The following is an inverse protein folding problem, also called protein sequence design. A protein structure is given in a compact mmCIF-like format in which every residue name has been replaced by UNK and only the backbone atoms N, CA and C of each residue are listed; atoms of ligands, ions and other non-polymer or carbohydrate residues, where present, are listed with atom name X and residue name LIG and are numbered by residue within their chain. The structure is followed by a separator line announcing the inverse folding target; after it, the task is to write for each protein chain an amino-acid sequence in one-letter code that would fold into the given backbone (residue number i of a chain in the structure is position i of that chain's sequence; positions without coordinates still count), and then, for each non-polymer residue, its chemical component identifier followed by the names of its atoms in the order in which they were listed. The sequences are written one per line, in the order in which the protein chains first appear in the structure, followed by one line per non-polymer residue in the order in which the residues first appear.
data_IF_969783361937
#
_entry.id   IF_969783361937
#
_cell.length_a   1.000
_cell.length_b   1.000
_cell.length_c   1.000
_cell.angle_alpha   90.00
_cell.angle_beta   90.00
_cell.angle_gamma   90.00
#
_symmetry.space_group_name_H-M   'P 1'
#
loop_
_entity.id
_entity.type
_entity.pdbx_description
1 polymer ?
#
# COMPACT_ATOMS: atom_id res chain seq x y z
N UNK A 1 4.81 5.19 14.75
CA UNK A 1 3.68 4.47 14.57
C UNK A 1 3.31 4.48 12.78
N UNK A 2 2.51 5.79 13.21
CA UNK A 2 1.82 5.42 11.75
C UNK A 2 3.01 5.46 10.42
N UNK A 3 3.98 6.12 10.51
CA UNK A 3 5.29 6.11 9.30
C UNK A 3 6.07 4.59 8.87
N UNK A 4 6.02 3.54 9.85
CA UNK A 4 6.32 2.73 9.29
C UNK A 4 5.48 1.34 8.50
N UNK A 5 4.04 1.60 9.15
CA UNK A 5 2.83 0.87 7.74
C UNK A 5 2.98 1.37 7.02
N UNK A 6 3.12 3.19 7.05
CA UNK A 6 3.07 3.36 5.58
C UNK A 6 3.86 3.22 4.75
N UNK A 7 5.55 3.36 5.20
CA UNK A 7 6.29 3.06 4.39
C UNK A 7 6.06 1.79 3.68
N UNK A 8 5.90 0.82 4.41
CA UNK A 8 6.18 -0.52 3.53
C UNK A 8 4.45 -1.01 2.74
N UNK A 9 3.97 -0.42 3.04
CA UNK A 9 2.51 -0.78 2.04
C UNK A 9 2.86 0.46 0.83
N UNK A 10 3.08 1.70 0.93
CA UNK A 10 4.23 2.60 -0.04
C UNK A 10 5.09 1.62 -0.88
N UNK A 11 5.98 0.57 0.05
CA UNK A 11 7.10 0.45 -0.66
C UNK A 11 6.25 -0.69 -1.71
N UNK A 12 5.09 -1.64 -0.90
CA UNK A 12 4.46 -2.90 -1.95
C UNK A 12 4.06 -2.11 -3.28
N UNK A 13 3.17 -0.89 -2.94
CA UNK A 13 2.58 -0.64 -3.93
C UNK A 13 3.33 0.06 -4.94
N UNK A 14 4.46 0.60 -4.71
CA UNK A 14 4.89 1.42 -5.54
C UNK A 14 6.65 0.87 -6.32
N UNK A 15 6.97 -0.27 -5.76
CA UNK A 15 8.11 -0.71 -6.73
C UNK A 15 7.87 -1.30 -8.23
N UNK A 16 7.03 -0.79 -8.47
CA UNK A 16 6.86 -1.28 -10.11
C UNK A 16 6.29 0.13 -11.11
N UNK A 17 7.05 0.73 -11.52
CA UNK A 17 7.31 1.94 -12.20
C UNK A 17 5.83 1.92 -13.02
N UNK A 18 4.91 2.66 -12.47
CA UNK A 18 3.29 2.61 -13.25
C UNK A 18 3.32 4.35 -13.61
N UNK A 19 2.91 4.37 -14.96
CA UNK A 19 3.24 5.52 -15.54
C UNK A 19 1.61 6.28 -15.46
N UNK A 20 0.90 5.43 -14.81
CA UNK A 20 -0.48 5.50 -14.05
C UNK A 20 -0.77 4.53 -12.97
N UNK A 21 -1.44 5.36 -12.04
CA UNK A 21 -2.19 4.93 -10.88
C UNK A 21 -3.92 4.26 -11.36
N UNK A 22 -3.57 2.62 -11.44
CA UNK A 22 -4.55 1.86 -11.68
C UNK A 22 -5.96 2.04 -10.11
N UNK A 23 -6.45 2.60 -9.97
CA UNK A 23 -7.43 2.86 -8.90
C UNK A 23 -8.11 1.34 -8.65
N UNK A 24 -8.66 0.59 -7.69
CA UNK A 24 -9.11 -0.40 -6.97
C UNK A 24 -10.33 0.48 -6.21
N UNK A 25 -11.46 -0.55 -5.92
CA UNK A 25 -12.42 0.24 -5.10
C UNK A 25 -12.34 0.78 -3.73
N UNK A 26 -11.35 0.32 -3.11
CA UNK A 26 -10.81 1.00 -2.06
C UNK A 26 -10.49 2.41 -1.75
N UNK A 27 -9.46 2.66 -3.54
CA UNK A 27 -9.46 3.65 -3.44
C UNK A 27 -10.25 5.16 -3.21
N UNK A 28 -11.32 4.92 -4.09
CA UNK A 28 -12.98 5.90 -4.21
C UNK A 28 -13.68 5.40 -2.75
N UNK A 29 -13.59 4.70 -1.90
CA UNK A 29 -13.98 4.59 -1.11
C UNK A 29 -13.17 5.88 0.03
N UNK A 30 -12.32 5.99 0.20
CA UNK A 30 -10.71 6.74 0.68
C UNK A 30 -11.44 8.26 0.31
N UNK A 31 -11.13 8.33 -0.67
CA UNK A 31 -11.24 9.63 -1.85
C UNK A 31 -12.76 10.46 -1.38
N UNK A 32 -13.65 9.25 -1.23
CA UNK A 32 -14.59 9.75 -0.60
C UNK A 32 -14.72 10.39 0.29
N UNK A 33 -14.64 9.46 1.72
CA UNK A 33 -14.65 9.54 2.76
C UNK A 33 -13.50 10.79 2.92
N UNK A 34 -12.62 10.93 2.77
CA UNK A 34 -11.88 11.95 3.10
C UNK A 34 -11.82 13.72 1.86
N UNK A 35 -12.55 13.54 1.26
CA UNK A 35 -12.63 14.78 0.03
C UNK A 35 -11.63 14.72 -1.06
N UNK A 36 -10.59 13.94 -1.11
CA UNK A 36 -9.21 13.51 -1.69
C UNK A 36 -9.94 13.37 -3.20
N UNK A 37 -9.49 14.48 -4.30
CA UNK A 37 -9.31 14.45 -5.41
C UNK A 37 -8.75 13.59 -6.16
N UNK A 38 -8.78 12.75 -7.50
CA UNK A 38 -7.94 12.08 -7.83
C UNK A 38 -6.47 12.62 -8.58
N UNK A 39 -6.87 13.70 -8.67
CA UNK A 39 -5.62 14.67 -9.28
C UNK A 39 -4.70 14.86 -8.00
N UNK A 40 -4.91 14.80 -6.19
CA UNK A 40 -4.27 15.14 -5.44
C UNK A 40 -3.27 13.79 -5.18
N UNK A 41 -3.66 12.55 -5.76
CA UNK A 41 -3.12 11.31 -5.63
C UNK A 41 -2.18 10.85 -6.85
N UNK A 42 -2.63 11.36 -7.95
CA UNK A 42 -1.64 11.29 -8.64
C UNK A 42 -0.93 12.01 -8.69
N UNK A 43 -0.55 13.53 -8.17
CA UNK A 43 0.61 14.75 -7.88
C UNK A 43 1.67 13.64 -7.16
N UNK A 44 1.22 12.71 -6.29
CA UNK A 44 1.85 12.42 -5.05
C UNK A 44 2.52 10.97 -5.30
N UNK A 45 1.81 10.18 -6.67
CA UNK A 45 1.93 8.76 -6.56
C UNK A 45 2.73 8.70 -8.21
N UNK A 46 2.85 9.72 -8.81
CA UNK A 46 3.53 9.43 -9.82
C UNK A 46 4.95 9.08 -10.20
N UNK A 47 5.45 9.47 -11.38
CA UNK A 47 6.67 8.67 -11.50
C UNK A 47 7.92 8.88 -10.33
N UNK A 48 7.91 10.03 -10.48
CA UNK A 48 8.76 10.44 -8.60
C UNK A 48 8.53 10.86 -7.47
N UNK A 49 7.42 9.11 -6.98
CA UNK A 49 7.57 9.33 -5.37
C UNK A 49 7.94 9.90 -4.45
N UNK A 50 8.01 10.67 -3.74
CA UNK A 50 8.69 11.03 -2.80
C UNK A 50 7.77 11.47 -1.89
N UNK A 51 8.02 10.48 -0.68
CA UNK A 51 7.55 10.23 0.73
C UNK A 51 7.41 12.36 0.77
N UNK A 52 6.84 13.07 1.05
CA UNK A 52 7.10 14.02 2.27
C UNK A 52 6.48 13.81 3.35
N UNK A 53 7.53 13.98 4.26
CA UNK A 53 7.21 14.34 5.82
C UNK A 53 6.26 14.84 6.03
N UNK A 54 4.73 14.65 6.44
CA UNK A 54 3.98 16.36 6.93
C UNK A 54 2.75 16.53 6.15
N UNK A 55 2.88 15.58 5.21
CA UNK A 55 1.36 15.61 4.11
C UNK A 55 0.39 14.51 5.13
N UNK A 56 -0.46 14.86 6.06
CA UNK A 56 -1.16 14.40 6.66
C UNK A 56 -2.77 13.61 5.96
N UNK A 57 -2.53 14.40 4.73
CA UNK A 57 -3.93 14.27 4.47
C UNK A 57 -3.71 13.20 3.14
N UNK A 58 -2.24 12.53 2.52
CA UNK A 58 -1.94 11.26 2.45
C UNK A 58 -1.53 10.62 3.46
N UNK A 59 -1.29 10.66 4.39
CA UNK A 59 -1.56 9.91 5.84
C UNK A 59 -2.50 9.44 5.61
N UNK A 60 -3.77 10.19 5.73
CA UNK A 60 -5.00 9.93 6.70
C UNK A 60 -5.86 9.19 5.06
N UNK A 61 -5.24 9.32 4.29
CA UNK A 61 -5.39 8.41 2.71
C UNK A 61 -4.88 7.14 2.89
N UNK A 62 -4.08 6.60 2.65
CA UNK A 62 -3.25 5.73 3.36
C UNK A 62 -3.37 4.81 4.34
N UNK A 63 -3.78 5.33 5.56
CA UNK A 63 -4.33 4.40 6.43
C UNK A 63 -6.01 3.96 6.54
N UNK A 64 -6.59 5.17 5.46
CA UNK A 64 -8.12 4.46 5.19
C UNK A 64 -8.06 3.15 4.05
N UNK A 65 -7.31 3.75 3.32
CA UNK A 65 -6.54 2.26 2.51
C UNK A 65 -6.49 0.75 2.91
N UNK A 66 -5.49 0.88 3.63
CA UNK A 66 -4.55 0.08 4.22
C UNK A 66 -6.23 -0.65 5.17
N UNK A 67 -7.15 0.03 5.90
CA UNK A 67 -8.18 -0.91 6.52
C UNK A 67 -9.02 -1.43 5.49
N UNK A 68 -9.58 -0.51 4.26
CA UNK A 68 -10.24 -1.33 3.32
C UNK A 68 -10.20 -2.42 3.27
N UNK A 69 -9.00 -2.38 2.16
CA UNK A 69 -7.82 -3.87 2.31
C UNK A 69 -8.33 -4.59 2.88
N UNK A 70 -8.35 -4.64 4.12
CA UNK A 70 -7.88 -5.48 5.71
C UNK A 70 -6.72 -5.76 5.61
N UNK A 71 -5.93 -4.78 5.34
CA UNK A 71 -4.41 -5.21 5.69
C UNK A 71 -3.70 -5.16 7.26
N UNK A 72 -4.81 -4.65 7.37
CA UNK A 72 -4.49 -3.85 9.08
C UNK A 72 -5.53 -4.60 10.28
N UNK A 73 -4.86 -5.28 11.68
CA UNK A 73 -6.29 -4.94 12.69
C UNK A 73 -6.57 -4.12 13.26
N UNK A 74 -7.69 -3.74 14.11
CA UNK A 74 -8.13 -2.84 15.07
C UNK A 74 -7.42 -1.90 15.41
N UNK A 75 -6.07 -2.22 15.66
CA UNK A 75 -5.23 -1.87 16.74
C UNK A 75 -4.26 -1.51 15.77
N UNK A 76 -4.15 -1.25 14.16
CA UNK A 76 -3.44 -1.07 13.59
C UNK A 76 -2.15 -1.86 13.08
N UNK A 77 -1.87 -3.04 13.70
CA UNK A 77 -1.32 -3.88 13.08
C UNK A 77 -1.48 -4.84 12.07
N UNK A 78 -0.23 -5.11 11.42
CA UNK A 78 -0.23 -5.40 9.83
C UNK A 78 -0.95 -6.93 10.38
N UNK A 79 -1.98 -7.50 9.44
CA UNK A 79 -2.48 -8.71 9.40
C UNK A 79 -1.29 -9.56 8.05
N UNK A 80 -0.27 -10.49 8.78
CA UNK A 80 0.85 -11.30 7.60
C UNK A 80 0.09 -11.32 6.71
N UNK A 81 -0.88 -13.00 6.89
CA UNK A 81 -1.56 -13.17 5.89
C UNK A 81 -2.25 -12.34 4.70
N UNK A 82 -3.18 -11.48 4.79
CA UNK A 82 -3.84 -10.73 4.69
C UNK A 82 -2.66 -9.95 3.65
N UNK A 83 -1.60 -9.22 3.85
CA UNK A 83 -0.42 -8.94 3.34
C UNK A 83 0.25 -9.77 2.56
N UNK A 84 0.26 -10.76 2.56
CA UNK A 84 0.91 -11.81 1.85
C UNK A 84 -0.04 -11.88 0.63
N UNK A 85 -1.52 -12.63 0.86
CA UNK A 85 -2.48 -12.72 -0.02
C UNK A 85 -2.66 -11.69 -0.76
N UNK A 86 -2.60 -10.38 -0.58
CA UNK A 86 -2.84 -8.85 -1.25
C UNK A 86 -1.61 -8.80 -2.01
N UNK A 87 -0.55 -9.19 -1.91
CA UNK A 87 0.85 -9.18 -2.88
C UNK A 87 0.57 -10.01 -4.17
N UNK A 88 0.15 -11.30 -3.37
CA UNK A 88 0.02 -12.38 -4.47
C UNK A 88 -1.20 -12.13 -5.23
N UNK A 89 -2.45 -11.89 -4.76
CA UNK A 89 -3.00 -11.73 -5.64
C UNK A 89 -3.89 -10.69 -6.05
N UNK A 90 -3.07 -9.69 -5.77
CA UNK A 90 -3.77 -7.81 -5.95
C UNK A 90 -2.48 -7.59 -6.78
N UNK A 91 -1.43 -7.60 -5.85
CA UNK A 91 -0.08 -6.74 -6.45
C UNK A 91 0.62 -6.96 -7.91
N UNK A 92 0.94 -8.32 -8.02
CA UNK A 92 1.16 -8.98 -9.12
C UNK A 92 0.47 -8.86 -10.31
N UNK A 93 -1.09 -8.55 -9.95
CA UNK A 93 -2.13 -8.61 -11.21
C UNK A 93 -2.63 -7.35 -11.55
N UNK A 94 -2.24 -6.47 -11.03
CA UNK A 94 -2.22 -4.91 -10.74
C UNK A 94 -1.17 -4.61 -11.88
N UNK A 95 -0.02 -5.36 -11.55
CA UNK A 95 1.60 -4.97 -12.70
C UNK A 95 1.98 -5.51 -13.95
N UNK A 96 0.35 -6.75 -14.49
CA UNK A 96 0.51 -7.71 -14.82
C UNK A 96 1.66 -8.76 -15.19
N UNK A 97 2.09 -8.83 -13.98
CA UNK A 97 3.24 -9.90 -14.20
C UNK A 97 2.77 -11.14 -13.35
N UNK A 98 1.56 -11.95 -14.00
CA UNK A 98 0.87 -12.59 -13.19
C UNK A 98 1.68 -14.05 -13.43
N UNK A 99 2.77 -13.87 -14.39
CA UNK A 99 3.52 -15.55 -14.29
C UNK A 99 5.00 -15.02 -13.20
N UNK A 100 5.45 -14.20 -12.69
CA UNK A 100 6.48 -13.63 -12.29
C UNK A 100 7.18 -14.98 -11.49
N UNK A 101 8.07 -14.85 -11.86
CA UNK A 101 8.96 -16.44 -10.66
C UNK A 101 9.04 -15.90 -9.47
N UNK A 102 8.92 -16.82 -8.78
CA UNK A 102 8.83 -16.89 -7.22
C UNK A 102 8.32 -15.94 -6.75
N UNK A 103 6.64 -15.98 -7.29
CA UNK A 103 5.93 -14.92 -6.24
C UNK A 103 5.35 -14.93 -4.64
N UNK A 104 5.63 -16.30 -4.54
CA UNK A 104 5.47 -16.71 -2.87
C UNK A 104 6.87 -16.40 -2.10
N UNK A 105 7.97 -16.67 -2.53
CA UNK A 105 8.95 -16.09 -1.99
C UNK A 105 9.24 -14.51 -1.59
N UNK A 106 8.82 -14.00 -2.66
CA UNK A 106 8.94 -12.26 -2.99
C UNK A 106 7.84 -11.90 -2.25
N UNK A 107 6.89 -12.63 -1.94
CA UNK A 107 5.58 -12.18 -1.21
C UNK A 107 5.79 -12.04 0.60
N UNK A 108 6.39 -13.35 0.63
CA UNK A 108 7.08 -14.06 1.85
C UNK A 108 8.20 -12.66 2.48
N UNK A 109 8.88 -12.43 1.82
CA UNK A 109 10.42 -11.58 2.06
C UNK A 109 9.67 -10.30 2.09
N UNK A 110 8.36 -10.15 1.26
CA UNK A 110 8.41 -8.23 1.74
C UNK A 110 7.21 -8.09 2.73
N UNK A 111 6.32 -9.29 3.38
CA UNK A 111 5.68 -9.37 3.85
C UNK A 111 6.23 -9.50 5.55
N UNK A 112 7.89 -9.96 5.56
CA UNK A 112 8.64 -10.19 6.54
C UNK A 112 9.40 -8.66 7.00
N UNK A 113 9.63 -8.25 5.61
CA UNK A 113 10.50 -6.64 5.63
C UNK A 113 9.26 -5.78 6.57
N UNK A 114 8.03 -5.77 5.83
CA UNK A 114 7.30 -5.11 6.82
C UNK A 114 7.24 -5.38 8.40
N UNK A 115 7.02 -6.59 8.67
CA UNK A 115 6.63 -6.93 10.09
C UNK A 115 7.83 -6.41 10.55
N UNK A 116 8.93 -6.26 10.88
CA UNK A 116 9.99 -5.63 11.33
C UNK A 116 10.25 -4.22 10.85
N UNK A 117 9.15 -3.55 10.15
CA UNK A 117 8.87 -2.17 10.69
C UNK A 117 8.24 -1.56 11.67
N UNK A 118 7.30 -2.42 12.05
CA UNK A 118 6.43 -2.04 13.47
C UNK A 118 7.21 -1.76 14.52
N UNK A 119 6.83 -1.30 15.20
CA UNK A 119 7.29 -0.97 16.38
C UNK A 119 6.91 -1.36 17.80
N UNK A 120 7.50 -2.45 18.11
CA UNK A 120 7.10 -3.08 19.11
C UNK A 120 7.62 -4.97 19.29
N UNK A 121 8.68 -5.09 18.39
CA UNK A 121 9.47 -6.11 18.63
C UNK A 121 11.02 -5.41 18.13
#
# INVERSE_FOLDING_TARGET
MKVAVLVCVILTLFQVSCRRLNYVAEDFICMKKLGIEESYLNDRVGDNFLLTTGDDQFNDFVVCWVKEMGLVDENMQIIPSELKSYILKHQFNLFKKNDYPNKDEVAERVSKSCLNTQPGK
#
